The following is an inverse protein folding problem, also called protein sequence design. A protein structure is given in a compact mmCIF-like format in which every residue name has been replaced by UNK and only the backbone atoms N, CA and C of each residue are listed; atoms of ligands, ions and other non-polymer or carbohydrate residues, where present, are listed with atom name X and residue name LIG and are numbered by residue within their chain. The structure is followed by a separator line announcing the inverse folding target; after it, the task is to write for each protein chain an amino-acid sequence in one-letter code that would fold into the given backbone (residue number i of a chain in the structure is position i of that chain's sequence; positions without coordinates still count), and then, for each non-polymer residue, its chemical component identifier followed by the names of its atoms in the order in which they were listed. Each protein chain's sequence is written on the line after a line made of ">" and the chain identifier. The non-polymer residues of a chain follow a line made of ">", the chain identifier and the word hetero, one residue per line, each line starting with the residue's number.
data_IF_207156170916
#
_entry.id   IF_207156170916
#
_cell.length_a   1.000
_cell.length_b   1.000
_cell.length_c   1.000
_cell.angle_alpha   90.00
_cell.angle_beta   90.00
_cell.angle_gamma   90.00
#
_symmetry.space_group_name_H-M   'P 1'
#
loop_
_entity.id
_entity.type
_entity.pdbx_description
1 polymer ?
#
# COMPACT_ATOMS: atom_id res chain seq x y z
N UNK A 1 34.54 7.73 -10.66
CA UNK A 1 33.35 6.62 -10.81
C UNK A 1 32.02 6.98 -9.64
N UNK A 2 31.39 7.77 -9.74
CA UNK A 2 30.41 7.82 -8.82
C UNK A 2 29.79 6.94 -8.33
N UNK A 3 29.38 5.81 -7.41
CA UNK A 3 28.48 4.88 -7.21
C UNK A 3 27.33 5.63 -6.95
N UNK A 4 26.82 6.82 -6.23
CA UNK A 4 25.52 6.86 -6.08
C UNK A 4 25.15 8.18 -6.51
N UNK A 5 24.80 7.59 -7.51
CA UNK A 5 23.83 8.17 -8.96
C UNK A 5 22.51 8.27 -8.15
N UNK A 6 21.95 8.79 -7.49
CA UNK A 6 20.39 8.26 -7.09
C UNK A 6 19.72 8.39 -8.40
N UNK A 7 19.31 7.37 -8.75
CA UNK A 7 18.73 7.37 -10.25
C UNK A 7 16.71 6.81 -9.61
N UNK A 8 16.23 8.23 -9.19
CA UNK A 8 14.59 8.26 -8.53
C UNK A 8 13.52 7.55 -9.58
N UNK A 9 13.87 7.07 -10.73
CA UNK A 9 13.22 7.04 -12.37
C UNK A 9 13.77 5.25 -11.90
N UNK A 10 14.24 4.44 -11.18
CA UNK A 10 14.75 3.07 -11.23
C UNK A 10 13.38 2.12 -10.14
N UNK A 11 13.06 0.93 -10.81
CA UNK A 11 12.20 0.21 -10.73
C UNK A 11 12.37 -0.14 -8.74
N UNK A 12 13.45 -0.50 -8.56
CA UNK A 12 13.81 -0.50 -7.05
C UNK A 12 13.76 0.29 -6.00
N UNK A 13 14.01 1.86 -6.63
CA UNK A 13 13.69 2.89 -5.52
C UNK A 13 11.98 2.67 -5.68
N UNK A 14 11.67 2.96 -7.12
CA UNK A 14 10.06 3.00 -7.00
C UNK A 14 9.19 1.85 -6.21
N UNK A 15 9.33 1.03 -6.35
CA UNK A 15 9.25 -0.54 -5.11
C UNK A 15 9.31 0.15 -3.50
N UNK A 16 10.60 0.50 -3.51
CA UNK A 16 10.78 0.63 -1.67
C UNK A 16 9.82 2.07 -1.54
N UNK A 17 9.46 2.92 -2.54
CA UNK A 17 9.00 4.31 -2.24
C UNK A 17 7.56 3.31 -1.77
N UNK A 18 6.68 2.68 -2.50
CA UNK A 18 5.34 2.36 -2.47
C UNK A 18 5.29 1.25 -1.29
N UNK A 19 6.15 0.17 -1.28
CA UNK A 19 6.57 -0.08 0.16
C UNK A 19 6.10 0.55 1.53
N UNK A 20 6.96 1.69 2.06
CA UNK A 20 7.10 2.13 2.79
C UNK A 20 6.30 3.21 2.50
N UNK A 21 4.78 4.27 1.72
CA UNK A 21 4.07 4.31 1.45
C UNK A 21 2.61 3.80 2.12
N UNK A 22 3.17 2.38 2.14
CA UNK A 22 2.36 1.47 2.42
C UNK A 22 1.85 0.94 4.13
N UNK A 23 3.40 0.74 4.11
CA UNK A 23 3.91 0.25 5.74
C UNK A 23 3.31 1.93 6.59
N UNK A 24 3.64 2.71 6.20
CA UNK A 24 3.22 4.14 6.67
C UNK A 24 1.75 4.31 6.72
N UNK A 25 0.87 3.91 5.28
CA UNK A 25 -0.23 4.18 5.28
C UNK A 25 -1.04 3.41 6.54
N UNK A 26 -0.63 1.73 6.69
CA UNK A 26 -1.79 0.75 7.25
C UNK A 26 -1.18 1.61 8.59
N UNK A 27 0.00 1.53 9.46
CA UNK A 27 0.32 2.28 10.82
C UNK A 27 -0.48 3.48 11.24
N UNK A 28 -0.15 4.42 9.90
CA UNK A 28 -1.29 5.63 10.01
C UNK A 28 -2.72 5.28 10.55
N UNK A 29 -3.00 4.35 9.40
CA UNK A 29 -4.55 3.78 9.85
C UNK A 29 -5.13 3.45 10.92
N UNK A 30 -4.17 2.57 11.62
CA UNK A 30 -4.18 2.01 12.77
C UNK A 30 -4.39 3.28 13.94
N UNK A 31 -3.41 4.01 14.05
CA UNK A 31 -3.13 5.28 14.95
C UNK A 31 -4.54 6.55 14.81
N UNK A 32 -4.98 6.33 13.64
CA UNK A 32 -6.30 7.75 13.37
C UNK A 32 -7.29 6.82 13.75
N UNK A 33 -7.54 5.36 13.68
CA UNK A 33 -8.74 5.07 14.06
C UNK A 33 -9.18 4.54 15.23
N UNK A 34 -8.17 4.19 16.35
CA UNK A 34 -7.86 3.72 17.38
C UNK A 34 -6.95 5.39 18.19
N UNK A 35 -7.13 6.38 17.29
CA UNK A 35 -6.26 7.64 18.55
C UNK A 35 -5.18 7.10 19.23
N UNK A 36 -4.16 6.55 19.07
CA UNK A 36 -3.41 6.22 19.06
C UNK A 36 -3.70 5.06 20.83
N UNK A 37 -4.53 4.57 20.90
CA UNK A 37 -4.80 3.82 22.15
C UNK A 37 -5.42 2.20 21.10
N UNK A 38 -3.89 1.79 20.47
CA UNK A 38 -4.53 0.44 19.55
C UNK A 38 -4.24 -1.08 20.85
N UNK A 39 -5.52 -1.65 20.91
CA UNK A 39 -5.74 -2.36 21.81
C UNK A 39 -4.60 -3.77 21.63
N UNK A 40 -4.49 -4.81 22.62
CA UNK A 40 -3.48 -5.60 22.03
C UNK A 40 -3.81 -6.64 20.99
N UNK A 41 -4.82 -6.64 20.89
CA UNK A 41 -5.74 -7.93 19.83
C UNK A 41 -5.50 -6.86 18.04
N UNK A 42 -5.26 -5.77 18.64
CA UNK A 42 -5.35 -4.97 17.24
C UNK A 42 -3.73 -4.53 16.74
N UNK A 43 -2.86 -4.55 18.09
CA UNK A 43 -1.34 -4.57 17.89
C UNK A 43 -0.74 -5.57 16.74
N UNK A 44 -1.26 -6.99 17.55
CA UNK A 44 -0.99 -8.33 16.87
C UNK A 44 -1.21 -8.31 14.94
N UNK A 45 -2.34 -7.52 14.88
CA UNK A 45 -2.75 -7.57 13.32
C UNK A 45 -1.87 -6.29 12.75
N UNK A 46 -1.52 -5.39 13.29
CA UNK A 46 -1.08 -3.91 13.07
C UNK A 46 0.24 -5.02 12.19
N UNK A 47 1.19 -5.08 13.57
CA UNK A 47 2.51 -5.62 13.35
C UNK A 47 2.37 -6.95 12.41
N UNK A 48 1.45 -7.55 12.59
CA UNK A 48 1.28 -9.11 11.56
C UNK A 48 1.18 -8.82 9.98
N UNK A 49 0.45 -7.62 9.76
CA UNK A 49 0.21 -7.16 8.03
C UNK A 49 1.04 -5.93 7.92
N UNK A 50 2.07 -5.64 8.78
CA UNK A 50 2.99 -4.57 8.68
C UNK A 50 4.13 -4.91 7.27
N UNK A 51 4.39 -6.25 7.50
CA UNK A 51 5.02 -6.74 5.80
C UNK A 51 4.24 -7.25 5.09
N UNK A 52 3.20 -8.03 5.27
CA UNK A 52 1.93 -8.59 4.21
C UNK A 52 1.67 -7.73 3.05
N UNK A 53 1.06 -6.83 3.76
CA UNK A 53 0.41 -5.62 2.94
C UNK A 53 1.46 -4.47 2.11
N UNK A 54 3.02 -4.07 2.44
CA UNK A 54 3.64 -3.49 1.39
C UNK A 54 3.85 -4.51 0.16
N UNK A 55 4.05 -5.61 0.70
CA UNK A 55 4.26 -6.84 -0.23
C UNK A 55 3.44 -6.83 -1.19
N UNK A 56 2.09 -7.18 -0.28
CA UNK A 56 1.11 -7.33 -1.57
C UNK A 56 1.36 -5.93 -2.60
N UNK A 57 1.04 -4.93 -2.17
CA UNK A 57 0.62 -3.66 -2.56
C UNK A 57 2.17 -3.25 -3.90
N UNK A 58 3.59 -3.92 -3.79
CA UNK A 58 4.37 -4.12 -4.36
C UNK A 58 4.19 -5.51 -5.75
N UNK A 59 3.59 -6.49 -4.99
CA UNK A 59 3.35 -7.40 -6.06
C UNK A 59 2.40 -7.35 -7.13
N UNK A 60 1.21 -6.25 -6.46
CA UNK A 60 -0.21 -6.55 -7.28
C UNK A 60 0.13 -5.00 -8.18
N UNK A 61 0.98 -4.37 -7.95
CA UNK A 61 1.87 -2.90 -8.70
C UNK A 61 2.73 -3.84 -9.77
N UNK A 62 3.70 -4.81 -9.35
CA UNK A 62 4.63 -5.21 -10.43
C UNK A 62 3.40 -6.47 -11.37
N UNK A 63 1.83 -6.79 -10.91
CA UNK A 63 1.64 -7.65 -11.86
C UNK A 63 0.56 -7.04 -12.79
N UNK A 64 -0.04 -5.83 -12.00
CA UNK A 64 -0.25 -5.00 -12.82
C UNK A 64 0.85 -3.61 -13.95
N UNK A 65 1.58 -4.17 -13.87
CA UNK A 65 3.09 -3.61 -14.38
C UNK A 65 3.16 -2.00 -14.36
N UNK A 66 2.67 -1.70 -13.16
CA UNK A 66 2.30 0.14 -12.90
C UNK A 66 3.78 0.72 -12.76
N UNK A 67 4.42 0.06 -12.10
CA UNK A 67 6.48 -0.24 -12.69
C UNK A 67 7.13 0.13 -14.07
N UNK A 68 6.00 0.33 -15.05
CA UNK A 68 6.75 0.25 -16.36
C UNK A 68 6.23 1.49 -16.97
N UNK A 69 5.18 1.75 -16.22
CA UNK A 69 4.28 3.14 -16.98
C UNK A 69 4.97 3.86 -17.04
N UNK A 70 5.75 5.03 -18.02
CA UNK A 70 6.27 6.11 -17.82
C UNK A 70 5.00 7.54 -17.62
N UNK A 71 5.49 8.05 -16.50
CA UNK A 71 4.08 8.37 -16.11
C UNK A 71 4.40 10.42 -16.34
N UNK A 72 5.14 10.12 -17.85
CA UNK A 72 4.75 11.48 -18.20
C UNK A 72 3.48 11.96 -19.24
N UNK A 73 3.07 10.65 -19.19
CA UNK A 73 1.95 10.66 -19.98
C UNK A 73 0.40 10.29 -19.36
N UNK A 74 0.13 10.49 -17.72
CA UNK A 74 -1.00 10.24 -17.16
C UNK A 74 -1.98 10.36 -17.86
N UNK A 75 -3.08 9.04 -18.58
CA UNK A 75 -4.29 9.19 -18.82
C UNK A 75 -5.18 8.24 -17.95
N UNK A 76 -6.47 8.77 -17.90
CA UNK A 76 -7.26 8.33 -16.92
C UNK A 76 -6.70 6.93 -16.84
N UNK A 77 -6.79 6.15 -17.72
CA UNK A 77 -6.34 4.33 -17.41
C UNK A 77 -5.82 4.35 -16.49
N UNK A 78 -3.92 5.37 -16.64
CA UNK A 78 -3.03 4.17 -16.14
C UNK A 78 -3.43 4.88 -14.42
N UNK A 79 -4.17 6.24 -14.12
CA UNK A 79 -5.14 5.92 -12.77
C UNK A 79 -6.27 5.00 -12.29
N UNK A 80 -6.79 4.13 -13.56
CA UNK A 80 -7.94 3.43 -12.94
C UNK A 80 -7.22 2.27 -13.06
N UNK A 81 -6.00 1.57 -13.96
CA UNK A 81 -4.67 0.73 -13.30
C UNK A 81 -4.41 0.62 -11.79
N UNK A 82 -4.01 1.94 -11.83
CA UNK A 82 -3.35 2.07 -10.42
C UNK A 82 -4.16 1.58 -9.20
N UNK A 83 -5.23 2.46 -9.62
CA UNK A 83 -6.58 2.39 -8.14
C UNK A 83 -6.93 0.77 -8.15
N UNK A 84 -7.19 0.27 -9.02
CA UNK A 84 -6.96 -1.55 -9.64
C UNK A 84 -6.36 -2.28 -8.82
N UNK A 85 -4.82 -1.65 -9.32
CA UNK A 85 -3.87 -2.72 -7.71
C UNK A 85 -3.67 -2.07 -6.85
N UNK A 86 -4.51 -1.40 -6.29
CA UNK A 86 -5.03 -1.11 -4.60
C UNK A 86 -6.36 -1.42 -4.03
N UNK A 87 -7.06 -1.54 -5.35
CA UNK A 87 -8.55 -2.24 -4.87
C UNK A 87 -8.11 -3.71 -4.69
N UNK A 88 -6.97 -4.33 -5.28
CA UNK A 88 -6.63 -6.38 -5.43
C UNK A 88 -6.65 -5.84 -3.94
N UNK A 89 -5.42 -5.29 -3.39
CA UNK A 89 -4.98 -5.49 -2.08
C UNK A 89 -5.60 -5.91 -0.89
N UNK A 90 -6.55 -4.73 -1.11
CA UNK A 90 -7.80 -4.55 -0.32
C UNK A 90 -8.70 -5.06 -0.06
N UNK A 91 -9.58 -5.62 -1.38
CA UNK A 91 -10.28 -6.33 -1.54
C UNK A 91 -9.88 -8.20 -1.06
N UNK A 92 -8.34 -8.41 -1.26
CA UNK A 92 -7.77 -9.84 -0.90
C UNK A 92 -8.04 -9.35 0.40
N UNK A 93 -7.76 -8.10 1.75
CA UNK A 93 -8.09 -8.39 2.98
C UNK A 93 -9.73 -8.33 3.57
N UNK A 94 -10.21 -7.79 2.82
CA UNK A 94 -11.93 -8.24 2.72
C UNK A 94 -12.01 -9.45 3.10
N UNK A 95 -11.59 -10.15 1.54
CA UNK A 95 -11.95 -11.67 1.39
C UNK A 95 -11.22 -12.37 2.81
N UNK A 96 -9.92 -12.34 3.22
CA UNK A 96 -9.34 -12.75 4.44
C UNK A 96 -9.93 -12.40 5.65
N UNK A 97 -10.49 -11.15 6.10
CA UNK A 97 -11.49 -10.94 6.79
C UNK A 97 -12.59 -11.80 7.02
N UNK A 98 -13.42 -12.12 5.88
CA UNK A 98 -14.98 -12.45 6.20
C UNK A 98 -14.87 -14.37 5.81
N UNK A 99 -13.67 -14.79 5.19
CA UNK A 99 -13.86 -16.28 4.54
C UNK A 99 -13.03 -17.23 5.48
N UNK A 100 -11.83 -16.61 6.87
CA UNK A 100 -11.53 -17.23 7.72
C UNK A 100 -12.51 -17.15 8.98
N UNK A 101 -13.47 -18.02 9.43
CA UNK A 101 -13.35 -17.82 10.81
C UNK A 101 -12.90 -18.60 11.62
N UNK A 102 -12.04 -17.56 12.91
CA UNK A 102 -11.46 -18.12 14.29
C UNK A 102 -9.88 -17.05 14.11
N UNK A 103 -9.49 -16.88 13.41
CA UNK A 103 -8.18 -16.11 13.41
C UNK A 103 -8.25 -14.67 13.96
N UNK A 104 -7.17 -14.22 15.04
CA UNK A 104 -7.58 -13.19 15.67
C UNK A 104 -6.55 -12.06 14.45
N UNK A 105 -6.08 -12.43 12.83
CA UNK A 105 -5.83 -11.76 12.50
C UNK A 105 -6.73 -10.93 11.56
N UNK A 106 -7.92 -10.36 11.99
CA UNK A 106 -8.90 -9.89 11.09
C UNK A 106 -8.51 -8.00 11.40
N UNK A 107 -8.17 -7.74 10.43
CA UNK A 107 -7.67 -6.29 10.62
C UNK A 107 -9.42 -5.54 9.99
N UNK A 108 -9.72 -4.59 11.19
CA UNK A 108 -10.98 -3.73 11.42
C UNK A 108 -11.18 -2.99 9.83
N UNK A 109 -12.58 -2.97 9.44
CA UNK A 109 -13.16 -2.82 7.95
C UNK A 109 -12.69 -1.21 7.94
N UNK A 110 -12.74 -0.46 9.09
CA UNK A 110 -12.22 0.88 9.10
C UNK A 110 -11.26 1.01 8.46
N UNK A 111 -9.69 0.47 8.96
CA UNK A 111 -8.67 0.60 8.75
C UNK A 111 -8.25 0.09 7.43
N UNK A 112 -8.87 -1.19 6.97
CA UNK A 112 -8.57 -1.01 5.48
C UNK A 112 -9.12 -0.32 4.14
N UNK A 113 -9.86 0.45 4.94
CA UNK A 113 -10.24 1.83 4.33
C UNK A 113 -9.77 2.91 4.30
N UNK A 114 -9.44 3.25 5.39
CA UNK A 114 -8.34 4.32 5.53
C UNK A 114 -6.98 3.96 5.12
N UNK A 115 -6.71 2.64 4.79
CA UNK A 115 -4.88 2.05 4.69
C UNK A 115 -4.82 2.61 3.25
N UNK A 116 -5.92 1.63 2.19
CA UNK A 116 -6.67 2.16 1.23
C UNK A 116 -6.62 3.88 0.69
N UNK A 117 -6.95 4.87 1.15
CA UNK A 117 -7.13 5.65 0.42
C UNK A 117 -5.88 6.40 1.06
N UNK A 118 -5.21 6.50 2.20
CA UNK A 118 -4.02 6.53 2.48
C UNK A 118 -2.68 6.09 1.66
N UNK A 119 -2.87 5.12 1.23
CA UNK A 119 -1.47 4.07 0.53
C UNK A 119 -1.79 4.31 -1.19
N UNK A 120 -2.69 4.50 -1.63
CA UNK A 120 -3.06 5.15 -2.83
C UNK A 120 -3.20 6.62 -3.58
N UNK A 121 -3.22 7.39 -2.26
CA UNK A 121 -3.33 8.71 -1.91
C UNK A 121 -1.66 8.82 -1.94
N UNK A 122 -0.97 8.66 -1.22
CA UNK A 122 0.42 8.50 -1.04
C UNK A 122 1.41 8.03 -2.30
N UNK A 123 0.90 6.87 -3.01
CA UNK A 123 1.27 6.51 -4.43
C UNK A 123 1.53 7.26 -5.25
N UNK A 124 -0.24 7.75 -5.51
CA UNK A 124 -0.22 8.44 -6.81
C UNK A 124 0.77 9.94 -6.65
N UNK A 125 0.64 10.33 -5.53
CA UNK A 125 1.85 11.83 -4.79
C UNK A 125 3.18 11.77 -5.02
N UNK A 126 3.42 10.60 -4.80
CA UNK A 126 5.33 10.21 -4.97
C UNK A 126 5.01 10.05 -6.45
N UNK A 127 4.11 9.52 -7.46
CA UNK A 127 4.50 9.88 -8.35
C UNK A 127 4.82 10.94 -9.17
N UNK A 128 3.43 11.76 -8.53
CA UNK A 128 3.20 13.20 -9.43
C UNK A 128 4.82 13.91 -9.17
N UNK A 129 5.42 13.80 -7.93
CA UNK A 129 5.98 14.79 -7.54
C UNK A 129 7.33 14.13 -8.14
N UNK A 130 7.88 12.95 -8.66
CA UNK A 130 9.29 12.66 -9.38
C UNK A 130 8.85 12.78 -10.90
N UNK A 131 7.67 13.65 -11.15
CA UNK A 131 7.42 14.16 -12.69
C UNK A 131 8.51 15.33 -12.76
#
# INVERSE_FOLDING_TARGET
>A
MNLIAFDAYSPVHQRVIDGVIAALALWLAFEVLFEGRIPASAAVQMWGFLLAVPLGRIAANELMRCYRTIWRYIGLHDVIVLASAYAAVSFTLLILRYAIPGVDLRIPLGVIVVELLLSFSGAAAARVARR
#
